data_IF_083978392347
#
_entry.id   IF_083978392347
#
_cell.length_a   1.000
_cell.length_b   1.000
_cell.length_c   1.000
_cell.angle_alpha   90.00
_cell.angle_beta   90.00
_cell.angle_gamma   90.00
#
_symmetry.space_group_name_H-M   'P 1'
#
loop_
_entity.id
_entity.type
_entity.pdbx_description
1 polymer ?
#
# COMPACT_ATOMS: atom_id res chain seq x y z
N UNK A 1 27.22 5.46 -12.97
CA UNK A 1 27.25 7.07 -13.10
C UNK A 1 25.69 7.66 -13.97
N UNK A 2 24.94 7.71 -13.28
CA UNK A 2 24.56 8.78 -11.95
C UNK A 2 23.74 8.81 -11.39
N UNK A 3 23.22 8.42 -10.15
CA UNK A 3 22.09 8.66 -9.24
C UNK A 3 21.97 9.81 -8.68
N UNK A 4 20.80 10.80 -9.27
CA UNK A 4 20.10 11.77 -8.89
C UNK A 4 18.97 12.12 -9.24
N UNK A 5 17.82 12.53 -8.76
CA UNK A 5 18.19 13.33 -7.19
C UNK A 5 17.42 13.15 -5.99
N UNK A 6 17.57 12.99 -5.13
CA UNK A 6 17.19 13.55 -3.74
C UNK A 6 16.16 14.53 -3.47
N UNK A 7 14.65 14.38 -2.97
CA UNK A 7 14.32 15.35 -2.64
C UNK A 7 14.35 15.60 -1.43
N UNK A 8 15.35 16.46 -1.25
CA UNK A 8 14.77 17.23 0.74
C UNK A 8 14.66 19.00 0.64
N UNK A 9 13.95 19.12 0.98
CA UNK A 9 13.35 20.22 2.05
C UNK A 9 13.38 21.61 0.86
N UNK A 10 12.07 22.18 1.08
CA UNK A 10 12.44 23.69 0.82
C UNK A 10 11.28 24.11 2.37
N UNK A 11 11.69 24.10 3.82
CA UNK A 11 10.96 24.86 4.43
C UNK A 11 11.32 26.51 4.38
N UNK A 12 10.57 27.02 3.93
CA UNK A 12 10.92 28.40 3.93
C UNK A 12 10.47 29.06 5.29
N UNK A 13 11.50 30.10 6.00
CA UNK A 13 11.43 30.47 7.24
C UNK A 13 10.65 32.20 7.01
N UNK A 14 9.39 32.24 7.47
CA UNK A 14 9.09 33.59 7.58
C UNK A 14 8.62 33.53 9.00
N UNK A 15 10.33 34.16 9.55
CA UNK A 15 9.94 35.03 10.12
C UNK A 15 9.30 36.59 9.69
N UNK A 16 8.59 37.16 10.73
CA UNK A 16 7.95 37.88 11.34
C UNK A 16 8.38 38.68 12.72
N UNK A 17 9.44 39.44 12.68
CA UNK A 17 9.46 40.50 13.68
C UNK A 17 8.27 41.06 14.29
N UNK A 18 8.04 40.39 15.91
CA UNK A 18 7.23 41.47 16.57
C UNK A 18 7.48 43.22 16.53
N UNK A 19 6.73 43.87 16.44
CA UNK A 19 6.93 45.40 16.82
C UNK A 19 5.21 45.41 17.95
N UNK A 20 5.74 45.75 19.23
CA UNK A 20 4.79 45.63 20.20
C UNK A 20 4.19 46.97 20.47
N UNK A 21 3.26 46.89 21.10
CA UNK A 21 1.95 47.84 21.91
C UNK A 21 0.81 48.29 21.03
N UNK A 22 -0.01 48.85 21.32
CA UNK A 22 -0.64 48.70 22.56
C UNK A 22 -2.37 48.80 22.67
N UNK A 23 -2.77 48.08 23.82
CA UNK A 23 -4.22 48.49 24.63
C UNK A 23 -5.45 47.93 23.97
N UNK A 24 -6.33 47.13 24.23
CA UNK A 24 -7.55 47.02 24.24
C UNK A 24 -8.04 46.55 25.81
N UNK A 25 -8.45 47.03 26.59
CA UNK A 25 -9.09 46.62 27.71
C UNK A 25 -9.46 45.28 28.24
N UNK A 26 -9.35 44.52 28.98
CA UNK A 26 -9.71 42.78 29.55
C UNK A 26 -11.12 43.55 29.31
N UNK A 27 -11.80 42.76 28.45
CA UNK A 27 -13.49 42.21 28.66
C UNK A 27 -13.50 40.96 29.79
N UNK A 28 -13.80 41.36 30.99
CA UNK A 28 -13.97 40.21 31.85
C UNK A 28 -15.12 39.28 31.33
N UNK A 29 -14.80 38.49 30.83
CA UNK A 29 -15.57 37.16 30.34
C UNK A 29 -15.86 36.46 31.58
N UNK A 30 -17.81 36.57 31.94
CA UNK A 30 -17.88 35.81 32.79
C UNK A 30 -17.57 34.20 33.21
N UNK A 31 -16.91 33.42 33.88
CA UNK A 31 -16.67 32.22 33.42
C UNK A 31 -18.18 32.06 34.18
N UNK A 32 -18.45 31.22 33.00
CA UNK A 32 -19.61 30.19 33.78
C UNK A 32 -18.73 28.90 33.07
N UNK A 33 -18.62 27.54 34.46
CA UNK A 33 -18.40 26.83 33.85
C UNK A 33 -19.28 25.72 33.86
N UNK A 34 -19.58 25.58 32.37
CA UNK A 34 -20.86 24.72 31.72
C UNK A 34 -19.22 23.32 30.95
N UNK A 35 -19.34 22.69 31.62
CA UNK A 35 -18.69 21.54 30.70
C UNK A 35 -19.04 21.28 29.44
N UNK A 36 -18.64 21.60 28.54
CA UNK A 36 -19.35 21.58 27.03
C UNK A 36 -17.65 21.05 27.01
N UNK A 37 -18.06 19.45 25.92
CA UNK A 37 -17.74 18.41 25.40
C UNK A 37 -17.00 19.35 24.25
N UNK A 38 -16.05 19.91 23.85
CA UNK A 38 -14.58 20.81 22.82
C UNK A 38 -15.23 20.63 22.08
N UNK A 39 -15.50 19.14 21.48
CA UNK A 39 -16.02 19.03 20.05
C UNK A 39 -17.70 19.95 19.93
N UNK A 40 -18.32 20.11 20.70
CA UNK A 40 -19.87 20.26 20.61
C UNK A 40 -19.29 22.05 20.52
N UNK A 41 -18.84 22.58 21.21
CA UNK A 41 -18.55 23.90 21.28
C UNK A 41 -17.62 24.35 19.92
N UNK A 42 -16.29 23.73 19.15
CA UNK A 42 -16.09 23.70 17.67
C UNK A 42 -17.16 23.79 16.93
N UNK A 43 -17.95 22.93 16.98
CA UNK A 43 -19.09 22.64 15.80
C UNK A 43 -19.87 23.65 16.16
N UNK A 44 -20.49 24.42 17.41
CA UNK A 44 -21.19 25.69 17.25
C UNK A 44 -20.40 26.80 17.02
N UNK A 45 -19.51 26.48 17.40
CA UNK A 45 -18.80 28.10 17.05
C UNK A 45 -18.28 28.43 15.13
N UNK A 46 -18.37 26.93 14.74
CA UNK A 46 -17.70 27.11 13.03
C UNK A 46 -18.78 26.72 12.01
N UNK A 47 -20.23 25.94 12.42
CA UNK A 47 -20.93 25.21 11.96
C UNK A 47 -22.46 26.22 11.44
N UNK A 48 -22.38 26.93 13.08
CA UNK A 48 -24.07 27.59 12.77
C UNK A 48 -24.33 28.77 11.61
N UNK A 49 -22.89 28.87 10.96
CA UNK A 49 -23.22 30.38 10.37
C UNK A 49 -21.77 30.26 9.21
N UNK A 50 -21.59 28.90 8.40
CA UNK A 50 -20.61 28.95 7.84
C UNK A 50 -21.22 27.43 7.05
N UNK A 51 -22.22 27.97 5.83
CA UNK A 51 -22.73 26.63 4.92
C UNK A 51 -21.61 26.31 4.27
N UNK A 52 -20.35 26.39 4.13
CA UNK A 52 -19.29 25.93 3.90
C UNK A 52 -18.44 24.83 4.67
N UNK A 53 -17.81 24.98 5.49
CA UNK A 53 -18.15 23.82 6.58
C UNK A 53 -19.10 23.01 6.49
N UNK A 54 -20.39 23.39 6.79
CA UNK A 54 -21.74 22.19 6.50
C UNK A 54 -21.66 21.54 5.53
N UNK A 55 -21.50 22.34 4.55
CA UNK A 55 -21.42 20.91 3.23
C UNK A 55 -20.47 20.14 3.24
N UNK A 56 -19.07 20.40 3.60
CA UNK A 56 -17.66 19.74 4.11
C UNK A 56 -18.24 18.87 5.02
N UNK A 57 -18.80 19.24 6.35
CA UNK A 57 -18.98 18.16 7.23
C UNK A 57 -19.96 17.02 6.71
N UNK A 58 -21.16 17.41 5.79
CA UNK A 58 -21.70 16.49 5.38
C UNK A 58 -21.81 15.59 4.08
N UNK A 59 -20.54 15.82 3.80
CA UNK A 59 -19.62 15.06 2.20
C UNK A 59 -19.10 13.95 3.44
N UNK A 60 -17.93 14.37 4.09
CA UNK A 60 -17.79 13.68 5.18
C UNK A 60 -18.10 12.53 6.04
N UNK A 61 -19.50 12.79 6.50
CA UNK A 61 -20.20 12.19 7.16
C UNK A 61 -21.13 11.22 6.26
N UNK A 62 -21.13 11.58 5.17
CA UNK A 62 -21.72 10.21 4.28
C UNK A 62 -20.91 9.32 3.98
N UNK A 63 -19.40 9.51 3.99
CA UNK A 63 -18.14 8.34 4.26
C UNK A 63 -18.44 7.20 5.37
N UNK A 64 -18.64 8.11 6.82
CA UNK A 64 -17.87 7.37 7.77
C UNK A 64 -19.03 7.27 8.21
N UNK A 65 -20.53 7.70 7.82
CA UNK A 65 -21.40 7.25 8.41
C UNK A 65 -22.07 8.18 10.04
N UNK A 66 -23.28 8.84 10.29
CA UNK A 66 -23.73 9.15 11.36
C UNK A 66 -23.20 9.04 12.70
N UNK A 67 -22.94 8.05 13.10
CA UNK A 67 -22.83 6.90 14.36
C UNK A 67 -21.70 7.36 14.67
N UNK A 68 -20.80 7.30 13.61
CA UNK A 68 -19.47 7.21 13.67
C UNK A 68 -18.24 8.60 13.89
N UNK A 69 -19.02 9.59 13.82
CA UNK A 69 -18.66 10.73 12.63
C UNK A 69 -18.13 11.59 13.78
N UNK A 70 -18.60 11.30 14.98
CA UNK A 70 -17.88 12.66 16.03
C UNK A 70 -16.81 12.34 16.43
N UNK A 71 -16.83 10.91 16.80
CA UNK A 71 -15.65 9.85 17.54
C UNK A 71 -14.07 9.77 16.43
N UNK A 72 -14.52 9.39 15.12
CA UNK A 72 -13.51 9.77 14.35
C UNK A 72 -13.33 10.66 14.02
N UNK A 73 -13.83 12.30 13.84
CA UNK A 73 -12.98 13.52 13.90
C UNK A 73 -12.25 13.91 15.17
N UNK A 74 -12.73 13.57 15.99
CA UNK A 74 -11.97 13.52 17.23
C UNK A 74 -10.68 12.65 17.53
N UNK A 75 -10.79 11.66 17.04
CA UNK A 75 -9.15 11.07 16.73
C UNK A 75 -8.59 11.34 15.59
N UNK A 76 -9.16 12.21 14.93
CA UNK A 76 -8.29 12.40 13.25
C UNK A 76 -7.65 13.94 13.64
N UNK A 77 -7.74 14.41 15.15
CA UNK A 77 -7.69 15.68 15.43
C UNK A 77 -8.19 17.14 15.07
N UNK A 78 -9.69 17.37 14.76
CA UNK A 78 -10.24 18.19 14.79
C UNK A 78 -10.33 19.09 16.05
N UNK A 79 -10.21 18.70 16.71
CA UNK A 79 -9.69 19.74 18.33
C UNK A 79 -8.56 20.62 18.28
N UNK A 80 -7.34 19.74 17.20
CA UNK A 80 -6.13 21.18 17.08
C UNK A 80 -6.80 22.56 16.33
N UNK A 81 -8.00 22.55 15.99
CA UNK A 81 -8.74 24.04 15.35
C UNK A 81 -9.03 24.69 16.69
N UNK A 82 -9.20 24.48 17.33
CA UNK A 82 -9.72 25.20 18.96
C UNK A 82 -8.98 26.40 18.82
N UNK A 83 -7.76 26.26 19.12
CA UNK A 83 -7.20 27.60 19.25
C UNK A 83 -6.80 28.37 17.68
N UNK A 84 -7.15 28.19 17.09
CA UNK A 84 -6.92 28.70 15.55
C UNK A 84 -7.41 30.05 15.10
N UNK A 85 -6.88 30.55 15.25
CA UNK A 85 -6.78 32.32 15.01
C UNK A 85 -8.22 32.47 13.93
N UNK A 86 -8.51 31.04 12.93
CA UNK A 86 -9.51 31.56 11.90
C UNK A 86 -9.91 29.94 12.42
N UNK A 87 -10.49 29.72 13.04
CA UNK A 87 -11.17 28.34 13.60
C UNK A 87 -12.07 27.81 12.00
N UNK A 88 -13.21 28.41 11.84
CA UNK A 88 -13.65 28.18 10.75
C UNK A 88 -12.78 27.73 9.23
N UNK A 89 -11.76 28.18 9.32
CA UNK A 89 -11.27 27.96 7.95
C UNK A 89 -10.10 26.50 8.41
N UNK A 90 -10.03 26.39 9.67
CA UNK A 90 -9.36 25.32 10.05
C UNK A 90 -10.37 23.81 9.57
N UNK A 91 -11.41 24.63 10.77
CA UNK A 91 -12.38 23.17 10.59
C UNK A 91 -12.60 22.62 9.03
N UNK A 92 -13.08 24.03 8.01
CA UNK A 92 -13.50 23.20 6.47
C UNK A 92 -11.89 22.56 6.37
N UNK A 93 -10.90 23.22 6.09
CA UNK A 93 -10.08 22.15 6.06
C UNK A 93 -9.84 21.11 6.31
N UNK A 94 -9.92 21.05 7.54
CA UNK A 94 -9.86 19.08 8.38
C UNK A 94 -10.83 18.88 7.67
N UNK A 95 -12.55 18.97 7.70
CA UNK A 95 -13.38 18.03 6.99
C UNK A 95 -13.33 18.14 5.43
N UNK A 96 -12.88 18.84 4.71
CA UNK A 96 -12.20 18.33 3.23
C UNK A 96 -11.06 17.08 2.72
N UNK A 97 -10.14 18.18 3.84
CA UNK A 97 -8.88 16.71 3.68
C UNK A 97 -9.38 15.39 3.89
N UNK A 98 -9.74 15.15 4.92
CA UNK A 98 -10.16 14.23 5.42
C UNK A 98 -11.01 13.34 4.19
N UNK A 99 -12.29 14.14 3.82
CA UNK A 99 -13.10 13.28 2.67
C UNK A 99 -12.27 13.17 1.96
N UNK A 100 -11.69 13.89 1.00
CA UNK A 100 -10.74 13.54 -0.37
C UNK A 100 -9.91 12.74 0.35
N UNK A 101 -9.03 12.29 1.10
CA UNK A 101 -8.25 10.64 1.73
C UNK A 101 -9.28 9.89 1.66
N UNK A 102 -10.43 9.70 2.51
CA UNK A 102 -10.89 8.73 2.63
C UNK A 102 -11.81 8.49 1.08
N UNK A 103 -12.21 9.36 0.29
CA UNK A 103 -12.77 9.02 -0.69
C UNK A 103 -11.52 8.26 -2.15
N UNK A 104 -10.35 8.81 -2.07
CA UNK A 104 -8.99 8.33 -2.43
C UNK A 104 -9.30 7.11 -2.13
N UNK A 105 -8.91 6.21 -0.67
CA UNK A 105 -9.09 5.36 -0.12
C UNK A 105 -10.04 4.10 -1.04
N UNK A 106 -11.12 4.75 -1.02
CA UNK A 106 -12.29 4.43 -1.27
C UNK A 106 -12.38 3.66 -2.67
N UNK A 107 -11.82 4.77 -3.78
CA UNK A 107 -11.68 4.19 -4.95
C UNK A 107 -10.17 3.51 -5.64
N UNK A 108 -8.97 3.29 -4.47
CA UNK A 108 -8.46 2.64 -4.52
C UNK A 108 -8.90 0.54 -4.61
N UNK A 109 -9.43 1.21 -2.94
CA UNK A 109 -10.16 0.16 -2.79
C UNK A 109 -11.21 -1.21 -3.67
N UNK A 110 -12.35 -0.14 -4.26
CA UNK A 110 -13.16 -0.37 -5.11
C UNK A 110 -12.02 -1.50 -6.60
N UNK A 111 -11.34 -0.51 -7.24
CA UNK A 111 -10.35 -1.01 -8.49
C UNK A 111 -9.31 -2.62 -7.72
N UNK A 112 -8.91 -2.53 -6.80
CA UNK A 112 -8.00 -3.67 -6.51
C UNK A 112 -9.16 -4.79 -6.02
N UNK A 113 -10.36 -4.63 -5.69
CA UNK A 113 -11.75 -5.16 -5.30
C UNK A 113 -11.86 -5.62 -6.93
N UNK A 114 -12.36 -4.90 -7.58
CA UNK A 114 -12.37 -5.39 -9.07
C UNK A 114 -11.77 -6.72 -9.87
N UNK A 115 -10.08 -5.64 -9.64
CA UNK A 115 -9.58 -6.66 -10.36
C UNK A 115 -9.52 -7.94 -9.59
N UNK A 116 -9.31 -7.95 -8.71
CA UNK A 116 -9.23 -9.32 -7.72
C UNK A 116 -10.29 -10.18 -8.11
N UNK A 117 -11.29 -9.65 -8.23
CA UNK A 117 -12.81 -10.15 -8.98
C UNK A 117 -12.61 -11.17 -10.21
N UNK A 118 -12.01 -10.15 -11.24
CA UNK A 118 -12.21 -10.29 -12.43
C UNK A 118 -11.20 -11.45 -12.82
N UNK A 119 -9.80 -10.90 -12.24
CA UNK A 119 -9.08 -12.04 -11.83
C UNK A 119 -9.62 -13.61 -11.40
N UNK A 120 -10.21 -13.95 -10.06
CA UNK A 120 -11.26 -14.83 -9.71
C UNK A 120 -11.92 -15.35 -10.55
N UNK A 121 -12.45 -14.52 -11.76
CA UNK A 121 -13.16 -14.92 -12.68
C UNK A 121 -12.66 -15.96 -14.02
N UNK A 122 -11.37 -15.37 -14.33
CA UNK A 122 -10.69 -15.75 -15.24
C UNK A 122 -10.14 -17.06 -14.63
N UNK A 123 -8.96 -17.33 -13.28
CA UNK A 123 -8.56 -18.47 -13.14
C UNK A 123 -10.33 -19.45 -12.95
N UNK A 124 -11.74 -19.19 -12.52
CA UNK A 124 -12.90 -20.02 -12.53
C UNK A 124 -12.63 -21.05 -14.29
N UNK A 125 -12.21 -19.96 -14.85
CA UNK A 125 -12.13 -20.51 -16.02
C UNK A 125 -11.37 -21.59 -16.98
N UNK A 126 -10.18 -21.60 -15.78
CA UNK A 126 -8.92 -22.59 -16.26
C UNK A 126 -9.87 -23.87 -15.15
N UNK A 127 -9.78 -25.35 -16.03
CA UNK A 127 -10.15 -26.31 -15.57
C UNK A 127 -8.52 -27.31 -15.11
N UNK A 128 -8.37 -26.84 -14.14
CA UNK A 128 -6.68 -27.96 -13.74
C UNK A 128 -7.04 -29.16 -14.24
N UNK A 129 -6.46 -29.87 -15.25
CA UNK A 129 -6.22 -30.80 -15.55
C UNK A 129 -4.92 -31.83 -15.04
N UNK A 130 -5.14 -32.89 -14.85
CA UNK A 130 -3.96 -33.72 -14.44
C UNK A 130 -2.35 -33.43 -15.57
N UNK A 131 -2.86 -32.74 -16.58
CA UNK A 131 -1.78 -32.46 -17.54
C UNK A 131 -1.49 -31.31 -17.77
N UNK A 132 -2.11 -30.53 -17.37
CA UNK A 132 -1.98 -29.18 -17.48
C UNK A 132 -1.04 -28.99 -15.88
N UNK A 133 -1.22 -29.65 -15.34
CA UNK A 133 -0.66 -29.68 -13.66
C UNK A 133 0.99 -30.42 -13.88
N UNK A 134 0.90 -31.15 -15.02
CA UNK A 134 1.98 -32.16 -15.07
C UNK A 134 3.41 -30.95 -16.24
N UNK A 135 2.37 -30.47 -17.07
CA UNK A 135 3.33 -29.01 -18.05
C UNK A 135 3.54 -28.20 -17.33
N UNK A 136 2.90 -28.07 -16.06
CA UNK A 136 3.47 -27.00 -15.71
C UNK A 136 4.41 -27.11 -14.69
N UNK A 137 4.00 -28.26 -13.74
CA UNK A 137 5.49 -28.73 -12.98
C UNK A 137 6.93 -28.82 -13.49
N UNK A 138 6.63 -29.30 -14.97
CA UNK A 138 7.60 -29.97 -15.86
C UNK A 138 8.15 -28.53 -15.95
N UNK A 139 7.50 -27.54 -16.69
CA UNK A 139 8.14 -26.25 -16.95
C UNK A 139 8.86 -25.14 -15.72
N UNK A 140 7.97 -25.67 -14.47
CA UNK A 140 9.26 -25.03 -13.72
C UNK A 140 10.16 -25.26 -12.81
N UNK A 141 10.01 -26.85 -13.12
CA UNK A 141 11.35 -27.39 -12.62
C UNK A 141 12.39 -27.28 -14.03
N UNK A 142 12.49 -27.10 -15.15
CA UNK A 142 13.09 -26.82 -16.23
C UNK A 142 13.65 -25.33 -16.50
N UNK A 143 12.58 -24.43 -15.37
CA UNK A 143 12.89 -23.02 -15.30
C UNK A 143 14.18 -23.06 -13.98
N UNK A 144 14.09 -23.69 -13.11
CA UNK A 144 14.88 -23.93 -12.08
C UNK A 144 16.36 -24.41 -12.27
N UNK A 145 16.26 -24.99 -13.18
CA UNK A 145 17.35 -25.77 -13.80
C UNK A 145 18.15 -24.75 -14.54
N UNK A 146 17.73 -24.19 -15.50
CA UNK A 146 18.00 -23.12 -16.36
C UNK A 146 18.70 -21.69 -15.34
N UNK A 147 18.22 -21.47 -14.01
CA UNK A 147 18.95 -20.55 -13.51
C UNK A 147 20.11 -20.96 -12.74
N UNK A 148 19.68 -22.11 -12.20
CA UNK A 148 21.28 -23.37 -11.66
C UNK A 148 22.31 -22.91 -12.77
N UNK A 149 22.18 -23.38 -13.76
CA UNK A 149 23.00 -23.16 -15.22
C UNK A 149 23.81 -22.25 -15.77
N UNK A 150 22.82 -21.11 -14.92
CA UNK A 150 22.97 -19.51 -15.71
C UNK A 150 22.55 -19.29 -17.20
N UNK A 151 21.39 -19.66 -17.56
CA UNK A 151 21.40 -19.74 -18.70
C UNK A 151 20.11 -18.42 -19.04
N UNK A 152 21.08 -17.63 -18.95
CA UNK A 152 20.31 -16.25 -18.50
C UNK A 152 19.40 -15.79 -20.10
N UNK A 153 20.10 -16.48 -21.43
CA UNK A 153 19.36 -16.55 -22.28
C UNK A 153 17.76 -16.81 -22.19
N UNK A 154 17.75 -17.74 -21.95
CA UNK A 154 16.67 -19.07 -21.91
C UNK A 154 15.59 -18.64 -20.96
N UNK A 155 16.41 -17.89 -19.37
CA UNK A 155 15.58 -17.30 -18.44
C UNK A 155 14.85 -15.31 -18.63
N UNK A 156 15.66 -15.37 -19.60
CA UNK A 156 14.85 -14.12 -20.11
C UNK A 156 14.27 -14.04 -21.51
N UNK A 157 14.40 -15.08 -22.61
CA UNK A 157 13.94 -14.68 -23.26
C UNK A 157 12.33 -15.87 -23.21
N UNK A 158 12.33 -17.03 -22.71
CA UNK A 158 11.31 -17.94 -22.78
C UNK A 158 10.77 -18.32 -21.21
N UNK A 159 11.05 -18.03 -20.45
CA UNK A 159 10.44 -17.91 -18.72
C UNK A 159 10.05 -17.09 -18.54
N UNK A 160 10.90 -15.75 -17.86
CA UNK A 160 10.45 -14.86 -17.95
C UNK A 160 8.89 -14.20 -18.36
N UNK A 161 8.92 -13.64 -19.90
CA UNK A 161 7.50 -14.09 -20.49
C UNK A 161 6.53 -14.88 -20.01
N UNK A 162 6.62 -16.17 -20.25
CA UNK A 162 5.77 -17.14 -19.66
C UNK A 162 5.10 -17.17 -18.43
N UNK A 163 6.07 -17.19 -17.34
CA UNK A 163 5.62 -17.16 -15.92
C UNK A 163 5.26 -15.37 -15.61
N UNK A 164 5.15 -14.35 -16.59
CA UNK A 164 4.82 -12.68 -16.52
C UNK A 164 6.16 -12.40 -15.52
N UNK A 165 7.05 -12.73 -15.24
CA UNK A 165 7.53 -12.18 -13.90
C UNK A 165 8.00 -10.78 -14.24
N UNK A 166 8.60 -9.92 -13.20
CA UNK A 166 8.89 -8.61 -13.34
C UNK A 166 10.26 -8.52 -13.28
N UNK A 167 11.00 -7.29 -13.70
CA UNK A 167 12.30 -7.56 -13.18
C UNK A 167 12.73 -7.50 -11.74
N UNK A 168 12.35 -7.30 -11.08
CA UNK A 168 12.23 -7.46 -9.75
C UNK A 168 12.65 -8.97 -8.89
N UNK A 169 11.77 -9.54 -9.62
CA UNK A 169 11.10 -10.40 -8.85
C UNK A 169 12.58 -11.73 -9.83
N UNK A 170 12.48 -11.11 -10.46
CA UNK A 170 14.10 -12.22 -11.17
C UNK A 170 14.89 -11.52 -10.48
N UNK A 171 15.53 -10.00 -10.69
CA UNK A 171 16.90 -9.73 -9.58
C UNK A 171 16.88 -10.61 -8.20
N UNK A 172 15.43 -10.95 -7.48
CA UNK A 172 15.34 -11.43 -5.94
C UNK A 172 15.47 -12.99 -6.40
N UNK A 173 15.44 -13.26 -7.70
CA UNK A 173 15.79 -14.99 -7.62
C UNK A 173 17.06 -15.04 -8.09
N UNK A 174 17.72 -14.20 -8.91
CA UNK A 174 18.97 -14.38 -9.14
C UNK A 174 20.39 -14.47 -8.34
N UNK A 175 19.55 -13.39 -7.26
CA UNK A 175 20.32 -13.26 -6.01
C UNK A 175 20.76 -14.16 -4.83
N UNK A 176 19.53 -14.95 -5.06
CA UNK A 176 19.39 -16.23 -4.12
C UNK A 176 20.09 -17.03 -4.05
N UNK A 177 19.79 -17.58 -5.78
CA UNK A 177 21.01 -18.55 -6.42
C UNK A 177 22.06 -18.02 -6.40
N UNK A 178 22.73 -17.09 -6.49
CA UNK A 178 24.34 -16.37 -6.57
C UNK A 178 24.60 -16.70 -5.46
N UNK A 179 23.88 -16.79 -4.09
CA UNK A 179 23.69 -17.05 -2.68
C UNK A 179 24.03 -18.70 -2.30
N UNK A 180 23.61 -19.95 -3.34
CA UNK A 180 23.54 -20.68 -2.88
C UNK A 180 24.83 -21.67 -3.44
N UNK A 181 25.75 -21.20 -3.19
CA UNK A 181 27.54 -21.68 -2.75
C UNK A 181 27.40 -23.47 -3.00
N UNK A 182 26.56 -24.23 -2.35
CA UNK A 182 26.39 -25.53 -1.73
C UNK A 182 25.90 -26.07 -3.38
N UNK A 183 24.75 -25.83 -3.65
CA UNK A 183 23.88 -26.30 -4.58
C UNK A 183 24.67 -25.95 -6.13
N UNK A 184 25.43 -24.94 -6.55
CA UNK A 184 26.35 -25.01 -7.43
C UNK A 184 27.67 -26.06 -7.47
N UNK A 185 28.33 -25.44 -6.13
CA UNK A 185 29.46 -26.71 -5.72
C UNK A 185 29.03 -28.36 -6.31
N UNK A 186 27.84 -28.78 -6.18
CA UNK A 186 27.54 -30.30 -5.90
C UNK A 186 26.80 -30.38 -7.66
N UNK A 187 26.73 -29.12 -8.47
CA UNK A 187 26.21 -29.22 -10.10
C UNK A 187 27.41 -29.47 -10.64
N UNK A 188 28.50 -28.82 -10.27
CA UNK A 188 29.88 -28.51 -10.84
C UNK A 188 30.00 -29.40 -10.88
N UNK A 189 30.76 -30.25 -9.73
CA UNK A 189 30.90 -31.56 -9.28
C UNK A 189 30.70 -32.77 -10.38
N UNK A 190 28.80 -32.82 -9.84
CA UNK A 190 28.24 -33.83 -10.68
C UNK A 190 27.13 -33.02 -11.09
N UNK A 191 27.02 -33.23 -12.52
CA UNK A 191 26.11 -32.98 -13.29
C UNK A 191 24.75 -33.77 -13.28
N UNK A 192 24.91 -34.54 -12.65
CA UNK A 192 23.57 -35.54 -12.69
C UNK A 192 22.72 -35.46 -11.61
N UNK A 193 23.71 -34.16 -10.40
CA UNK A 193 22.44 -34.02 -9.43
C UNK A 193 20.99 -32.83 -10.19
N UNK A 194 21.67 -31.84 -11.22
CA UNK A 194 20.68 -31.05 -11.29
C UNK A 194 19.68 -32.16 -12.25
N UNK A 195 19.95 -33.54 -13.07
CA UNK A 195 18.09 -33.93 -13.14
C UNK A 195 17.82 -34.54 -11.55
N UNK A 196 18.47 -35.05 -10.95
CA UNK A 196 17.71 -35.30 -9.36
C UNK A 196 17.17 -34.21 -8.79
N UNK A 197 17.82 -33.15 -8.86
CA UNK A 197 16.98 -32.07 -8.35
C UNK A 197 15.55 -31.45 -8.90
N UNK A 198 15.79 -31.64 -10.36
CA UNK A 198 14.47 -31.51 -11.26
C UNK A 198 13.91 -32.29 -10.91
N UNK A 199 14.16 -33.60 -10.59
CA UNK A 199 12.91 -34.74 -10.67
C UNK A 199 12.29 -34.84 -8.99
N UNK A 200 13.12 -34.17 -8.04
CA UNK A 200 12.59 -34.21 -6.76
C UNK A 200 11.59 -32.79 -6.74
N UNK A 201 12.22 -32.14 -7.09
CA UNK A 201 10.75 -30.86 -7.44
C UNK A 201 9.87 -31.18 -8.32
N UNK A 202 9.68 -31.80 -9.04
CA UNK A 202 8.57 -32.46 -9.97
C UNK A 202 8.00 -33.51 -9.02
N UNK A 203 8.22 -34.18 -8.71
CA UNK A 203 7.33 -35.06 -7.22
C UNK A 203 6.72 -33.88 -6.11
N UNK A 204 7.29 -33.03 -5.68
CA UNK A 204 6.99 -32.30 -4.91
C UNK A 204 5.85 -31.36 -5.54
N UNK A 205 5.91 -30.72 -7.10
CA UNK A 205 5.05 -30.33 -7.42
C UNK A 205 4.01 -30.63 -7.61
N UNK A 206 3.98 -31.97 -8.40
CA UNK A 206 2.66 -33.04 -8.42
C UNK A 206 1.99 -33.34 -7.14
N UNK A 207 2.58 -33.63 -5.69
CA UNK A 207 1.70 -33.49 -4.64
C UNK A 207 1.49 -32.53 -3.61
N UNK A 208 1.84 -31.26 -4.43
CA UNK A 208 1.49 -29.79 -4.17
C UNK A 208 1.75 -28.78 -5.07
N UNK A 209 0.80 -28.59 -5.99
CA UNK A 209 1.25 -28.16 -6.89
C UNK A 209 0.68 -26.38 -6.86
N UNK A 210 0.57 -26.15 -5.65
CA UNK A 210 0.31 -24.69 -5.22
C UNK A 210 1.38 -24.57 -3.86
N UNK A 211 2.56 -24.70 -3.61
CA UNK A 211 3.81 -24.13 -3.35
C UNK A 211 4.74 -24.56 -4.04
N UNK A 212 5.11 -24.26 -5.60
CA UNK A 212 6.33 -24.16 -6.25
C UNK A 212 6.70 -23.43 -6.60
N UNK A 213 7.75 -22.97 -7.42
CA UNK A 213 8.20 -21.92 -7.62
C UNK A 213 8.13 -20.72 -8.02
N UNK A 214 6.41 -20.95 -8.53
CA UNK A 214 5.44 -19.88 -9.14
C UNK A 214 4.66 -19.31 -7.93
N UNK A 215 4.25 -19.92 -7.11
CA UNK A 215 3.92 -19.71 -5.63
C UNK A 215 4.79 -19.17 -4.67
N UNK A 216 6.42 -19.70 -5.02
CA UNK A 216 7.46 -18.92 -4.18
C UNK A 216 7.87 -17.42 -4.56
N UNK A 217 7.20 -17.03 -5.61
CA UNK A 217 7.28 -15.91 -6.18
C UNK A 217 6.19 -14.84 -6.17
N UNK A 218 5.05 -15.71 -6.34
CA UNK A 218 3.53 -15.31 -6.14
C UNK A 218 3.25 -15.15 -4.87
N UNK A 219 3.82 -15.87 -3.62
CA UNK A 219 3.52 -15.58 -2.48
C UNK A 219 3.78 -14.61 -1.61
N UNK A 220 4.97 -13.52 -2.21
CA UNK A 220 5.56 -12.54 -1.91
C UNK A 220 4.61 -11.16 -2.77
N UNK A 221 3.46 -11.54 -2.98
CA UNK A 221 2.50 -10.04 -3.35
C UNK A 221 2.07 -9.79 -2.06
#
# INVERSE_FOLDING_TARGET
MKISNILICAIVPILVASCVHRSAAPVKKIEQPIESDELTLIKQQTELNNPYVVNAKTQLQQLIGTKNFDNYIKKTGILSCQNDENQSSCVLNFYLTEYYKLKYNQQIKKVIEENQTEHKIELSKIKATSANIKNYCDLSADFLAAVYTNDNQKVSSYFQPLFKMSEEEMSSLHAKIIKDNYSHFLIDENPSILQEMKSDFLEKCLDDPKDNIINYINIFR
#
